data_IF_782294456638
#
_entry.id   IF_782294456638
#
_cell.length_a   1.000
_cell.length_b   1.000
_cell.length_c   1.000
_cell.angle_alpha   90.00
_cell.angle_beta   90.00
_cell.angle_gamma   90.00
#
_symmetry.space_group_name_H-M   'P 1'
#
loop_
_entity.id
_entity.type
_entity.pdbx_description
1 polymer ?
#
# COMPACT_ATOMS: atom_id res chain seq x y z
N UNK A 1 -0.36 3.21 -18.70
CA UNK A 1 0.85 4.15 -17.82
C UNK A 1 2.06 3.59 -18.15
N UNK A 2 2.60 4.00 -18.88
CA UNK A 2 4.15 3.26 -18.80
C UNK A 2 4.54 3.10 -17.43
N UNK A 3 5.21 2.14 -17.11
CA UNK A 3 6.02 2.01 -15.72
C UNK A 3 7.45 2.43 -16.38
N UNK A 4 7.99 3.60 -15.89
CA UNK A 4 9.16 3.55 -16.10
C UNK A 4 10.25 2.74 -15.08
N UNK A 5 11.03 1.93 -15.36
CA UNK A 5 11.87 0.94 -14.47
C UNK A 5 12.55 1.76 -13.84
N UNK A 6 12.22 2.38 -12.69
CA UNK A 6 13.21 2.81 -11.48
C UNK A 6 13.92 1.56 -10.40
N UNK A 7 14.89 1.72 -10.71
CA UNK A 7 15.67 1.00 -10.13
C UNK A 7 15.65 1.00 -8.33
N UNK A 8 15.89 0.32 -7.49
CA UNK A 8 15.75 0.52 -6.19
C UNK A 8 16.42 1.69 -5.56
N UNK A 9 17.56 1.36 -5.74
CA UNK A 9 18.87 2.53 -5.42
C UNK A 9 18.19 3.84 -5.93
N UNK A 10 17.49 4.00 -7.48
CA UNK A 10 17.07 5.47 -7.34
C UNK A 10 16.13 5.93 -6.42
N UNK A 11 14.86 4.86 -5.81
CA UNK A 11 13.91 5.09 -5.13
C UNK A 11 14.25 5.30 -3.67
N UNK A 12 15.45 4.76 -3.41
CA UNK A 12 15.93 5.17 -2.27
C UNK A 12 16.64 6.63 -1.85
N UNK A 13 17.35 6.70 -2.64
CA UNK A 13 18.55 8.31 -3.61
C UNK A 13 17.03 9.06 -3.41
N UNK A 14 15.96 9.04 -3.97
CA UNK A 14 15.13 10.08 -3.48
C UNK A 14 14.61 10.24 -2.16
N UNK A 15 14.20 9.12 -1.44
CA UNK A 15 13.66 9.52 -0.56
C UNK A 15 14.61 10.29 0.81
N UNK A 16 14.15 12.10 0.81
CA UNK A 16 14.56 12.54 1.57
C UNK A 16 13.83 12.55 3.35
N UNK A 17 14.21 13.58 4.33
CA UNK A 17 13.56 13.85 5.44
C UNK A 17 12.46 14.96 5.00
N UNK A 18 11.38 14.84 5.98
CA UNK A 18 10.23 15.99 5.64
C UNK A 18 10.85 17.44 6.23
N UNK A 19 10.17 18.27 4.25
CA UNK A 19 10.95 19.64 4.78
C UNK A 19 10.74 20.71 5.75
N UNK A 20 11.09 20.47 7.31
CA UNK A 20 11.27 21.21 7.83
C UNK A 20 11.17 23.05 7.69
N UNK A 21 11.52 23.69 6.60
CA UNK A 21 11.05 25.30 6.24
C UNK A 21 9.63 25.39 6.17
N UNK A 22 9.13 24.28 5.63
CA UNK A 22 7.81 24.30 4.79
C UNK A 22 7.18 23.71 6.28
N UNK A 23 7.37 22.97 7.10
CA UNK A 23 7.05 22.62 8.69
C UNK A 23 6.53 24.37 9.51
N UNK A 24 7.96 24.81 9.11
CA UNK A 24 8.05 26.01 10.25
C UNK A 24 6.64 26.97 9.77
N UNK A 25 6.94 27.15 8.58
CA UNK A 25 5.33 28.31 7.71
C UNK A 25 4.19 27.79 8.14
N UNK A 26 4.08 26.38 8.02
CA UNK A 26 2.83 25.87 8.25
C UNK A 26 2.66 25.90 9.78
N UNK A 27 3.49 26.13 10.66
CA UNK A 27 3.42 26.27 12.51
C UNK A 27 2.80 28.08 12.17
N UNK A 28 3.52 28.83 11.78
CA UNK A 28 3.49 30.37 11.79
C UNK A 28 2.06 30.84 11.27
N UNK A 29 1.47 30.29 10.01
CA UNK A 29 0.42 29.99 9.85
C UNK A 29 -0.71 29.81 10.39
N UNK A 30 -0.91 28.47 11.02
CA UNK A 30 -1.85 28.17 11.60
C UNK A 30 -1.74 28.80 13.30
N UNK A 31 -0.66 28.99 13.76
CA UNK A 31 -0.50 30.03 14.99
C UNK A 31 -1.38 31.63 14.56
N UNK A 32 -1.45 32.27 13.40
CA UNK A 32 -2.13 33.50 13.15
C UNK A 32 -4.06 32.73 12.80
N UNK A 33 -4.29 31.84 12.25
CA UNK A 33 -5.47 31.60 12.93
C UNK A 33 -6.42 31.78 14.27
N UNK A 34 -7.74 32.31 13.92
CA UNK A 34 -8.74 32.94 15.25
C UNK A 34 -8.48 31.63 15.74
N UNK A 35 -7.74 31.30 16.66
CA UNK A 35 -8.59 30.35 17.48
C UNK A 35 -7.10 29.75 18.57
N UNK A 36 -7.60 29.30 19.81
CA UNK A 36 -6.47 29.19 20.86
C UNK A 36 -4.93 28.44 20.58
N UNK A 37 -3.86 28.76 20.76
CA UNK A 37 -2.80 28.32 20.13
C UNK A 37 -3.14 26.01 20.19
N UNK A 38 -2.94 25.68 19.56
CA UNK A 38 -2.75 24.29 19.34
C UNK A 38 -4.24 23.69 19.90
N UNK A 39 -5.64 24.45 19.46
CA UNK A 39 -6.51 24.05 19.99
C UNK A 39 -7.07 22.63 19.49
N UNK A 40 -6.39 22.06 18.03
CA UNK A 40 -6.74 20.93 17.37
C UNK A 40 -5.55 19.81 17.63
N UNK A 41 -5.03 20.02 18.84
CA UNK A 41 -4.22 18.91 18.83
C UNK A 41 -3.32 18.39 17.68
N UNK A 42 -3.63 16.99 17.78
CA UNK A 42 -2.59 16.32 16.56
C UNK A 42 -3.07 16.72 15.06
N UNK A 43 -4.12 17.27 14.93
CA UNK A 43 -4.55 18.03 13.69
C UNK A 43 -3.51 18.90 13.15
N UNK A 44 -3.03 19.26 13.85
CA UNK A 44 -1.62 20.56 14.03
C UNK A 44 -0.56 20.08 13.25
N UNK A 45 -0.36 18.70 13.99
CA UNK A 45 1.35 18.03 13.69
C UNK A 45 0.89 17.62 12.25
N UNK A 46 -0.56 16.24 12.34
CA UNK A 46 -0.86 16.05 10.60
C UNK A 46 -0.55 16.83 9.39
N UNK A 47 -1.20 17.97 9.95
CA UNK A 47 -1.61 19.39 8.67
C UNK A 47 -0.09 19.95 8.38
N UNK A 48 0.60 20.43 9.39
CA UNK A 48 2.29 21.01 9.51
C UNK A 48 2.57 20.07 8.34
N UNK A 49 3.02 18.41 8.96
CA UNK A 49 3.61 17.54 8.13
C UNK A 49 3.32 17.40 6.53
N UNK A 50 1.99 17.49 6.84
CA UNK A 50 1.59 17.14 4.86
C UNK A 50 1.86 18.32 4.42
N UNK A 51 1.91 19.76 4.91
CA UNK A 51 2.87 21.18 4.19
C UNK A 51 4.01 21.11 3.82
N UNK A 52 4.99 20.02 5.12
CA UNK A 52 6.32 19.55 5.11
C UNK A 52 6.63 18.39 3.79
N UNK A 53 5.98 17.57 3.66
CA UNK A 53 5.76 16.30 2.77
C UNK A 53 5.72 17.21 1.23
N UNK A 54 4.19 17.65 1.30
CA UNK A 54 3.80 18.19 -0.79
C UNK A 54 5.02 19.64 -0.75
N UNK A 55 5.61 19.94 0.11
CA UNK A 55 6.41 21.47 -0.31
C UNK A 55 5.13 22.46 -0.61
N UNK A 56 3.93 22.70 0.72
CA UNK A 56 3.39 23.80 0.00
C UNK A 56 2.60 24.08 1.39
N UNK A 57 1.53 25.33 1.39
CA UNK A 57 0.70 25.43 2.38
C UNK A 57 -0.81 24.79 2.13
N UNK A 58 -0.92 24.92 1.25
CA UNK A 58 -2.04 24.15 0.61
C UNK A 58 -1.79 22.53 0.44
N UNK A 59 -1.73 21.87 1.49
CA UNK A 59 -1.48 20.42 0.99
C UNK A 59 -2.92 19.87 1.01
N UNK A 60 -3.28 19.00 -0.64
CA UNK A 60 -4.35 17.85 -1.06
C UNK A 60 -4.17 16.67 -1.00
N UNK A 61 -5.34 16.24 -0.33
CA UNK A 61 -5.63 14.48 0.18
C UNK A 61 -6.58 14.37 -0.52
N UNK A 62 -6.86 14.83 -1.76
CA UNK A 62 -8.18 14.29 -2.20
C UNK A 62 -8.16 13.37 -3.48
N UNK A 63 -6.74 12.80 -4.03
CA UNK A 63 -6.39 11.45 -4.13
C UNK A 63 -6.04 10.45 -3.80
N UNK A 64 -6.73 9.09 -2.79
CA UNK A 64 -6.00 8.44 -1.87
C UNK A 64 -6.42 7.10 -2.48
N UNK A 65 -5.73 6.20 -2.62
CA UNK A 65 -5.47 4.86 -2.63
C UNK A 65 -4.63 3.97 -2.02
N UNK A 66 -5.25 2.71 -1.80
CA UNK A 66 -5.44 1.68 -0.20
C UNK A 66 -4.71 0.77 -1.56
N UNK A 67 -3.66 -0.25 -1.48
CA UNK A 67 -2.29 -1.03 -1.99
C UNK A 67 -3.28 -2.30 -0.79
N UNK A 68 -3.69 -3.46 -1.94
CA UNK A 68 -3.77 -4.72 -0.61
C UNK A 68 -2.51 -5.28 -1.65
N UNK A 69 -1.99 -6.02 -1.36
CA UNK A 69 -0.51 -6.98 -1.00
C UNK A 69 -1.23 -8.43 -0.83
N UNK A 70 -1.55 -9.40 -1.69
CA UNK A 70 -2.19 -10.73 -1.63
C UNK A 70 -1.20 -11.28 -2.29
N UNK A 71 -0.68 -12.58 -1.59
CA UNK A 71 -0.08 -13.87 -1.40
C UNK A 71 -0.05 -14.67 -0.68
N UNK A 72 -0.01 -15.68 -1.18
CA UNK A 72 0.09 -17.16 -0.51
C UNK A 72 1.11 -17.58 0.64
N UNK A 73 0.85 -18.50 1.45
CA UNK A 73 2.08 -18.79 2.56
C UNK A 73 2.35 -20.16 2.80
N UNK A 74 3.68 -20.45 2.13
CA UNK A 74 4.05 -22.21 2.60
C UNK A 74 3.36 -22.73 4.40
N UNK A 75 3.57 -21.95 4.88
CA UNK A 75 3.26 -22.05 6.48
C UNK A 75 2.21 -22.91 6.59
N UNK A 76 1.48 -22.39 5.99
CA UNK A 76 0.01 -22.76 6.47
C UNK A 76 -0.22 -24.19 6.06
N UNK A 77 0.62 -25.13 5.43
CA UNK A 77 0.64 -26.49 5.64
C UNK A 77 0.84 -27.22 7.02
N UNK A 78 1.31 -26.29 8.15
CA UNK A 78 1.29 -26.72 9.37
C UNK A 78 0.66 -26.24 10.17
N UNK A 79 -0.90 -26.19 9.74
CA UNK A 79 -2.30 -26.03 10.19
C UNK A 79 -2.17 -24.49 11.52
N UNK A 80 -1.45 -23.57 10.95
CA UNK A 80 -1.34 -22.17 11.43
C UNK A 80 -2.63 -21.42 11.38
N UNK A 81 -3.31 -21.85 10.15
CA UNK A 81 -4.12 -20.76 9.41
C UNK A 81 -5.59 -21.32 10.35
N UNK A 82 -6.19 -19.99 10.50
CA UNK A 82 -7.76 -20.79 10.69
C UNK A 82 -8.82 -20.64 9.88
N UNK A 83 -8.08 -20.19 8.37
CA UNK A 83 -8.99 -20.54 7.43
C UNK A 83 -7.82 -21.22 6.41
N UNK A 84 -9.15 -21.87 5.35
CA UNK A 84 -8.17 -22.69 4.49
C UNK A 84 -7.33 -21.57 3.71
N UNK A 85 -6.34 -22.49 2.66
CA UNK A 85 -5.37 -21.53 1.57
C UNK A 85 -6.35 -20.55 0.58
N UNK A 86 -7.36 -21.38 0.05
CA UNK A 86 -7.75 -20.85 -0.94
C UNK A 86 -8.31 -19.78 -0.69
N UNK A 87 -8.54 -19.40 0.52
CA UNK A 87 -9.51 -18.13 0.68
C UNK A 87 -8.55 -16.98 0.48
N UNK A 88 -7.80 -16.85 0.14
CA UNK A 88 -7.06 -15.78 -0.79
C UNK A 88 -7.52 -15.75 -1.25
N UNK A 89 -7.21 -16.44 -2.49
CA UNK A 89 -8.13 -16.29 -4.21
C UNK A 89 -9.49 -15.56 -4.02
N UNK A 90 -10.53 -16.34 -2.86
CA UNK A 90 -12.34 -16.04 -3.02
C UNK A 90 -11.75 -14.23 -2.37
N UNK A 91 -10.49 -13.89 -1.67
CA UNK A 91 -10.85 -12.88 -0.79
C UNK A 91 -10.57 -11.57 -2.10
N UNK A 92 -9.43 -11.86 -2.92
CA UNK A 92 -8.99 -11.38 -4.32
C UNK A 92 -10.14 -10.87 -4.79
N UNK A 93 -11.08 -11.73 -5.36
CA UNK A 93 -12.51 -11.71 -5.82
C UNK A 93 -13.17 -10.80 -5.01
N UNK A 94 -13.43 -10.71 -3.76
CA UNK A 94 -14.02 -10.25 -3.41
C UNK A 94 -14.21 -8.59 -2.82
N UNK A 95 -12.56 -8.32 -3.14
CA UNK A 95 -12.07 -7.34 -3.21
C UNK A 95 -11.88 -6.46 -3.97
N UNK A 96 -12.09 -7.15 -5.28
CA UNK A 96 -12.00 -6.44 -6.53
C UNK A 96 -13.49 -6.11 -7.15
N UNK A 97 -14.50 -6.56 -6.91
CA UNK A 97 -15.94 -6.78 -6.42
C UNK A 97 -16.50 -5.88 -5.86
N UNK A 98 -15.88 -5.36 -4.74
CA UNK A 98 -15.93 -4.32 -3.68
C UNK A 98 -16.68 -4.61 -2.81
N UNK A 99 -16.67 -6.07 -2.37
CA UNK A 99 -17.48 -6.45 -1.56
C UNK A 99 -16.92 -6.69 0.25
N UNK A 100 -15.38 -6.37 0.43
CA UNK A 100 -15.14 -6.31 1.40
C UNK A 100 -15.05 -5.60 2.55
N UNK A 101 -14.54 -5.41 3.46
CA UNK A 101 -14.67 -4.28 4.74
C UNK A 101 -13.79 -3.08 4.24
N UNK A 102 -12.56 -3.43 3.96
CA UNK A 102 -11.92 -2.11 3.15
C UNK A 102 -12.32 -1.75 2.00
N UNK A 103 -12.88 -1.88 1.30
CA UNK A 103 -14.02 -1.34 0.02
C UNK A 103 -15.47 -0.40 0.66
N UNK A 104 -15.87 -1.21 2.10
CA UNK A 104 -16.62 -0.47 2.25
C UNK A 104 -16.19 1.31 3.40
N UNK A 105 -14.69 1.02 3.85
CA UNK A 105 -13.97 1.91 4.31
C UNK A 105 -13.01 2.67 3.61
N UNK A 106 -13.53 1.95 2.54
CA UNK A 106 -12.10 2.73 1.21
C UNK A 106 -13.40 3.91 0.22
N UNK A 107 -14.68 3.34 0.10
CA UNK A 107 -15.94 4.18 -0.21
C UNK A 107 -16.34 5.47 0.88
N UNK A 108 -16.15 5.07 2.17
CA UNK A 108 -16.22 6.44 3.24
C UNK A 108 -15.10 7.68 3.53
N UNK A 109 -13.78 6.81 2.72
CA UNK A 109 -12.72 8.39 2.83
C UNK A 109 -12.72 8.48 1.07
N UNK A 110 -13.48 7.71 0.83
CA UNK A 110 -13.28 8.39 -1.21
C UNK A 110 -11.58 8.01 -1.24
N UNK A 111 -11.61 6.78 -0.80
CA UNK A 111 -10.79 6.00 -1.69
C UNK A 111 -9.86 4.98 -2.66
N UNK A 112 -9.65 4.83 -3.53
CA UNK A 112 -9.48 3.49 -4.48
C UNK A 112 -8.62 2.37 -3.55
N UNK A 113 -9.55 1.00 -3.77
CA UNK A 113 -8.64 -0.11 -3.67
C UNK A 113 -7.86 -0.94 -5.19
N UNK A 114 -7.00 -0.74 -4.93
CA UNK A 114 -6.03 -1.39 -5.62
C UNK A 114 -5.81 -2.88 -5.22
N UNK A 115 -5.90 -4.27 -6.18
CA UNK A 115 -5.34 -5.39 -5.48
C UNK A 115 -3.95 -6.07 -6.21
N UNK A 116 -3.11 -6.14 -5.40
CA UNK A 116 -1.81 -6.71 -6.38
C UNK A 116 -1.58 -8.24 -6.06
N UNK A 117 -1.48 -8.72 -6.69
CA UNK A 117 -1.35 -10.70 -6.53
C UNK A 117 0.44 -9.93 -6.14
N UNK A 118 1.22 -10.63 -5.77
CA UNK A 118 2.49 -10.59 -5.22
C UNK A 118 2.73 -12.40 -5.17
N UNK A 119 1.68 -13.05 -5.00
CA UNK A 119 2.30 -14.30 -4.98
C UNK A 119 0.57 -15.02 -4.57
N UNK A 120 -0.27 -15.31 -4.92
CA UNK A 120 -1.24 -16.15 -4.45
C UNK A 120 -1.36 -17.20 -5.38
N UNK A 121 -1.87 -18.87 -4.68
CA UNK A 121 -1.70 -19.75 -5.31
C UNK A 121 -2.86 -19.71 -6.71
N UNK A 122 -3.72 -19.39 -6.83
CA UNK A 122 -4.64 -19.61 -8.33
C UNK A 122 -4.33 -18.18 -9.40
N UNK A 123 -4.12 -19.02 -10.49
CA UNK A 123 -3.75 -17.82 -11.80
C UNK A 123 -4.96 -17.14 -11.78
N UNK A 124 -5.74 -15.84 -12.17
CA UNK A 124 -6.53 -15.17 -11.93
C UNK A 124 -6.61 -14.12 -13.36
N UNK A 125 -7.36 -14.30 -14.21
CA UNK A 125 -7.50 -13.46 -15.24
C UNK A 125 -7.77 -12.30 -15.21
N UNK A 126 -7.47 -11.22 -14.95
CA UNK A 126 -7.84 -9.90 -14.85
C UNK A 126 -9.28 -9.48 -15.61
N UNK A 127 -8.92 -9.79 -16.98
CA UNK A 127 -10.32 -10.06 -17.80
C UNK A 127 -11.48 -10.43 -17.79
N UNK A 128 -11.47 -11.24 -17.10
CA UNK A 128 -12.60 -12.28 -16.73
C UNK A 128 -13.30 -11.98 -15.25
N UNK A 129 -12.59 -10.70 -14.59
CA UNK A 129 -12.99 -9.74 -13.42
C UNK A 129 -13.67 -9.18 -13.28
N UNK A 130 -14.50 -8.77 -12.17
CA UNK A 130 -15.72 -7.36 -11.96
C UNK A 130 -14.40 -6.62 -11.27
N UNK A 131 -14.03 -5.57 -11.97
CA UNK A 131 -12.85 -4.88 -10.85
C UNK A 131 -11.47 -5.27 -11.46
N UNK A 132 -11.34 -5.73 -12.44
CA UNK A 132 -10.02 -6.44 -13.03
C UNK A 132 -9.12 -5.19 -13.31
N UNK A 133 -9.63 -3.78 -13.54
CA UNK A 133 -8.98 -2.55 -14.21
C UNK A 133 -7.90 -2.22 -12.39
N UNK A 134 -8.35 -2.74 -11.61
CA UNK A 134 -7.63 -2.55 -10.48
C UNK A 134 -7.16 -3.53 -9.68
N UNK A 135 -6.79 -5.04 -10.53
CA UNK A 135 -5.93 -5.91 -10.02
C UNK A 135 -4.79 -5.63 -11.20
N UNK A 136 -3.20 -5.44 -9.94
CA UNK A 136 -1.74 -6.02 -10.67
C UNK A 136 -1.64 -7.04 -10.41
N UNK A 137 -1.14 -7.57 -11.74
CA UNK A 137 -0.45 -9.32 -11.67
C UNK A 137 1.03 -8.67 -11.27
N UNK A 138 2.04 -9.01 -10.10
CA UNK A 138 3.29 -9.01 -9.91
C UNK A 138 3.32 -10.19 -9.38
N UNK A 139 3.28 -10.86 -9.56
CA UNK A 139 2.93 -12.39 -8.89
C UNK A 139 4.77 -13.03 -9.20
N UNK A 140 4.99 -13.02 -7.81
CA UNK A 140 6.64 -13.51 -8.19
C UNK A 140 6.78 -15.04 -7.86
N UNK A 141 5.77 -15.90 -7.42
CA UNK A 141 5.76 -17.32 -7.37
C UNK A 141 4.22 -17.70 -6.47
N UNK A 142 3.73 -18.83 -6.61
CA UNK A 142 2.46 -19.50 -5.82
C UNK A 142 2.93 -20.10 -4.88
N UNK A 143 2.51 -18.74 -4.00
CA UNK A 143 2.96 -18.55 -2.27
C UNK A 143 4.51 -18.91 -1.98
N UNK A 144 4.23 -18.30 -1.04
CA UNK A 144 6.03 -18.58 -0.30
C UNK A 144 5.93 -19.82 -0.20
N UNK A 145 7.32 -20.51 0.04
CA UNK A 145 8.03 -21.77 0.56
C UNK A 145 7.70 -21.62 2.33
N UNK A 146 7.67 -22.85 2.58
CA UNK A 146 7.16 -23.24 4.15
C UNK A 146 8.40 -22.49 5.03
N UNK A 147 8.43 -21.77 5.51
CA UNK A 147 9.41 -20.60 6.33
C UNK A 147 10.08 -21.78 7.52
N UNK A 148 9.46 -22.70 7.93
CA UNK A 148 9.85 -24.04 9.48
C UNK A 148 10.65 -24.60 8.40
N UNK A 149 10.97 -24.91 6.89
CA UNK A 149 11.33 -25.91 6.48
C UNK A 149 12.82 -25.28 5.43
N UNK A 150 12.97 -23.77 5.70
CA UNK A 150 13.62 -23.04 4.98
C UNK A 150 13.44 -21.67 4.10
N UNK A 151 14.20 -20.48 3.82
CA UNK A 151 13.89 -19.11 3.49
C UNK A 151 12.53 -19.33 2.59
N UNK A 152 11.65 -18.61 2.97
CA UNK A 152 10.12 -18.31 2.38
C UNK A 152 10.02 -18.28 0.87
N UNK A 153 11.10 -17.11 0.70
CA UNK A 153 11.84 -16.89 -0.74
C UNK A 153 12.99 -17.53 -1.31
N UNK A 154 12.50 -18.30 -2.16
CA UNK A 154 14.62 -19.04 -2.58
C UNK A 154 14.52 -17.70 -3.22
N UNK A 155 15.95 -17.55 -3.10
CA UNK A 155 17.22 -16.47 -3.15
C UNK A 155 16.66 -15.26 -3.75
N UNK A 156 16.63 -13.83 -3.12
CA UNK A 156 16.23 -13.07 -2.75
C UNK A 156 16.99 -12.30 -4.46
N UNK A 157 18.04 -12.65 -4.96
CA UNK A 157 19.08 -12.14 -5.87
C UNK A 157 18.21 -12.17 -7.21
N UNK A 158 17.82 -13.66 -7.36
CA UNK A 158 16.79 -13.88 -8.21
C UNK A 158 15.76 -13.55 -8.82
N UNK A 159 15.41 -12.26 -7.82
CA UNK A 159 14.16 -11.86 -8.37
C UNK A 159 14.65 -10.31 -8.68
N UNK A 160 15.13 -9.58 -8.68
CA UNK A 160 16.28 -8.19 -8.42
C UNK A 160 16.78 -7.77 -9.46
N UNK A 161 17.53 -9.27 -10.26
CA UNK A 161 18.85 -8.86 -11.86
C UNK A 161 20.34 -8.37 -10.49
N UNK A 162 20.17 -8.87 -9.41
CA UNK A 162 21.55 -8.23 -8.38
C UNK A 162 22.43 -9.16 -9.35
N UNK A 163 23.19 -8.40 -9.59
CA UNK A 163 24.67 -8.43 -10.20
C UNK A 163 25.54 -8.70 -9.15
#
# INVERSE_FOLDING_TARGET
METKNIGLEEILGGIGPVDSEWIEKAKERTAQLVMPTRALGRLHDISERLCGIQKTLKPSVDRKAILVMAGDHGVVKDGVSAYPQEVTGAMVQTFLAGGAGINAIARHVGAEVWVVDMGIIPDLDPGSLEGGDQFLVRKIAKGTANLVKGPAIKAWCQILNCE
#
